data_IF_592468757528
#
_entry.id   IF_592468757528
#
_cell.length_a   1.000
_cell.length_b   1.000
_cell.length_c   1.000
_cell.angle_alpha   90.00
_cell.angle_beta   90.00
_cell.angle_gamma   90.00
#
_symmetry.space_group_name_H-M   'P 1'
#
loop_
_entity.id
_entity.type
_entity.pdbx_description
1 polymer ?
#
# COMPACT_ATOMS: atom_id res chain seq x y z
N UNK A 1 1.50 9.77 16.06
CA UNK A 1 3.23 10.05 15.82
C UNK A 1 3.39 11.40 16.92
N UNK A 2 3.59 11.26 18.21
CA UNK A 2 3.61 12.32 19.08
C UNK A 2 4.69 13.11 18.57
N UNK A 3 3.87 14.75 18.85
CA UNK A 3 4.61 15.69 18.08
C UNK A 3 4.57 16.45 16.76
N UNK A 4 3.61 15.23 16.18
CA UNK A 4 3.19 15.82 14.42
C UNK A 4 2.48 16.83 14.82
N UNK A 5 2.77 18.04 14.41
CA UNK A 5 1.46 19.08 14.67
C UNK A 5 0.98 18.93 13.03
N UNK A 6 1.32 18.32 11.73
CA UNK A 6 0.42 18.03 10.81
C UNK A 6 -0.85 17.23 11.06
N UNK A 7 -0.67 16.59 11.65
CA UNK A 7 -2.09 15.07 11.85
C UNK A 7 -3.09 15.25 12.95
N UNK A 8 -3.66 14.80 13.38
CA UNK A 8 -4.58 15.24 14.59
C UNK A 8 -3.84 14.71 15.78
N UNK A 9 -4.02 15.19 16.66
CA UNK A 9 -3.57 14.66 18.47
C UNK A 9 -4.05 13.95 18.81
N UNK A 10 -3.49 12.53 18.77
CA UNK A 10 -4.12 11.50 20.07
C UNK A 10 -3.28 11.54 21.04
N UNK A 11 -3.26 10.27 21.62
CA UNK A 11 -2.43 10.05 22.89
C UNK A 11 -1.13 10.07 22.79
N UNK A 12 -0.28 9.87 23.37
CA UNK A 12 1.10 9.94 23.66
C UNK A 12 1.82 8.25 23.08
N UNK A 13 0.59 7.13 23.56
CA UNK A 13 0.97 5.92 23.59
C UNK A 13 -0.08 5.54 23.05
N UNK A 14 -0.35 4.04 22.43
CA UNK A 14 -1.26 3.67 22.01
C UNK A 14 -1.00 1.98 21.87
N UNK A 15 -1.33 1.17 22.49
CA UNK A 15 -1.12 -0.24 22.61
C UNK A 15 -2.21 -1.47 21.85
N UNK A 16 -1.81 -1.91 21.11
CA UNK A 16 -2.98 -2.84 20.66
C UNK A 16 -3.27 -4.02 21.63
N UNK A 17 -4.62 -4.54 21.77
CA UNK A 17 -5.08 -5.31 22.63
C UNK A 17 -4.69 -6.80 22.03
N UNK A 18 -4.00 -7.20 21.37
CA UNK A 18 -3.48 -8.17 20.99
C UNK A 18 -1.93 -8.37 21.73
N UNK A 19 -1.71 -7.80 22.27
CA UNK A 19 -0.16 -7.87 23.46
C UNK A 19 -0.61 -8.53 24.15
N UNK A 20 -2.26 -8.24 25.01
CA UNK A 20 -2.63 -8.66 26.16
C UNK A 20 -3.36 -9.84 26.41
N UNK A 21 -3.95 -10.43 24.60
CA UNK A 21 -4.42 -11.62 24.89
C UNK A 21 -3.70 -12.69 25.38
N UNK A 22 -4.47 -13.80 25.95
CA UNK A 22 -3.82 -15.18 26.19
C UNK A 22 -3.98 -16.17 25.39
N UNK A 23 -4.58 -15.77 24.09
CA UNK A 23 -4.93 -17.09 23.25
C UNK A 23 -3.42 -17.43 22.64
N UNK A 24 -3.42 -18.62 22.11
CA UNK A 24 -1.83 -18.83 21.34
C UNK A 24 -2.57 -18.56 19.78
N UNK A 25 -1.97 -18.44 19.19
CA UNK A 25 -2.10 -18.16 17.21
C UNK A 25 -2.11 -19.47 16.90
N UNK A 26 -3.18 -19.87 16.22
CA UNK A 26 -3.45 -21.10 15.16
C UNK A 26 -2.17 -21.54 14.09
N UNK A 27 -1.32 -22.62 14.25
CA UNK A 27 -0.91 -23.19 13.12
C UNK A 27 -1.24 -23.15 12.17
N UNK A 28 -0.23 -22.94 10.70
CA UNK A 28 -0.71 -23.09 9.48
C UNK A 28 -1.50 -24.10 9.16
N UNK A 29 -2.81 -24.85 8.76
CA UNK A 29 -2.95 -25.99 8.09
C UNK A 29 -1.65 -25.94 6.81
N UNK A 30 -1.38 -28.01 6.78
CA UNK A 30 -0.82 -28.21 5.78
C UNK A 30 -0.97 -28.15 4.27
N UNK A 31 -0.27 -27.06 3.53
CA UNK A 31 -0.49 -27.00 2.11
C UNK A 31 0.06 -27.55 1.28
N UNK A 32 -0.06 -27.88 -0.04
CA UNK A 32 0.47 -27.94 -1.45
C UNK A 32 1.46 -26.64 -1.16
N UNK A 33 3.09 -27.26 -1.49
CA UNK A 33 3.84 -26.34 -1.76
C UNK A 33 3.96 -25.59 -3.25
N UNK A 34 3.13 -26.01 -4.45
CA UNK A 34 3.02 -25.86 -5.64
C UNK A 34 1.81 -24.87 -6.11
N UNK A 35 0.86 -25.09 -4.95
CA UNK A 35 -0.53 -24.36 -5.02
C UNK A 35 -0.23 -22.81 -5.04
N UNK A 36 -0.94 -22.24 -5.89
CA UNK A 36 -0.69 -20.65 -5.98
C UNK A 36 -2.36 -19.94 -5.12
N UNK A 37 -2.14 -19.09 -4.80
CA UNK A 37 -2.69 -18.26 -4.47
C UNK A 37 -4.36 -17.73 -5.20
N UNK A 38 -5.51 -18.03 -5.28
CA UNK A 38 -6.40 -17.18 -6.33
C UNK A 38 -5.64 -15.79 -6.84
N UNK A 39 -6.09 -15.09 -7.47
CA UNK A 39 -5.72 -13.84 -7.99
C UNK A 39 -6.77 -13.45 -8.61
N UNK A 40 -7.25 -11.85 -8.19
CA UNK A 40 -7.83 -10.96 -8.56
C UNK A 40 -7.22 -9.90 -9.26
N UNK A 41 -6.51 -9.64 -10.32
CA UNK A 41 -6.16 -8.58 -11.04
C UNK A 41 -7.08 -7.27 -11.78
N UNK A 42 -7.25 -6.16 -11.45
CA UNK A 42 -7.85 -5.18 -12.17
C UNK A 42 -6.90 -4.14 -12.87
N UNK A 43 -6.99 -3.84 -13.84
CA UNK A 43 -6.44 -2.32 -14.43
C UNK A 43 -6.83 -1.68 -14.67
N UNK A 44 -6.82 0.08 -14.25
CA UNK A 44 -7.85 0.57 -14.01
C UNK A 44 -8.84 1.33 -13.11
N UNK A 45 -8.32 0.63 -11.88
CA UNK A 45 -9.38 0.88 -10.95
C UNK A 45 -9.85 2.17 -10.27
N UNK A 46 -8.50 2.79 -10.15
CA UNK A 46 -9.21 4.29 -9.64
C UNK A 46 -9.29 5.68 -11.51
N UNK A 47 -10.10 6.51 -10.91
CA UNK A 47 -10.38 7.69 -11.62
C UNK A 47 -9.83 8.31 -12.04
N UNK A 48 -9.25 8.87 -11.04
CA UNK A 48 -8.32 10.26 -10.43
C UNK A 48 -6.72 10.19 -10.80
N UNK A 49 -6.60 9.25 -11.54
CA UNK A 49 -5.43 8.71 -11.76
C UNK A 49 -5.05 8.32 -13.13
N UNK A 50 -3.76 8.95 -13.88
CA UNK A 50 -3.30 8.70 -15.10
C UNK A 50 -3.25 7.12 -15.38
N UNK A 51 -2.85 6.34 -14.63
CA UNK A 51 -3.02 4.96 -14.73
C UNK A 51 -3.04 4.41 -13.37
N UNK A 52 -3.84 2.81 -13.05
CA UNK A 52 -3.92 1.97 -11.89
C UNK A 52 -3.91 0.62 -11.95
N UNK A 53 -3.88 0.08 -10.81
CA UNK A 53 -3.81 -1.23 -10.77
C UNK A 53 -4.56 -1.90 -9.41
N UNK A 54 -4.82 -2.79 -9.55
CA UNK A 54 -5.31 -3.43 -7.94
C UNK A 54 -5.46 -5.08 -8.09
N UNK A 55 -4.58 -5.60 -6.86
CA UNK A 55 -4.07 -6.76 -6.75
C UNK A 55 -4.58 -7.59 -5.25
N UNK A 56 -5.45 -8.78 -5.87
CA UNK A 56 -5.92 -9.36 -4.39
C UNK A 56 -5.07 -10.63 -4.85
N UNK A 57 -4.30 -11.01 -3.83
CA UNK A 57 -3.84 -12.51 -3.41
C UNK A 57 -4.17 -13.80 -1.97
N UNK A 58 -5.64 -13.56 -2.18
CA UNK A 58 -5.87 -14.25 -0.44
C UNK A 58 -6.01 -12.79 0.35
N UNK A 59 -5.43 -12.93 1.72
CA UNK A 59 -5.67 -11.79 2.44
C UNK A 59 -4.90 -10.26 1.96
N UNK A 60 -3.94 -10.72 1.04
CA UNK A 60 -3.10 -9.74 -0.02
C UNK A 60 -3.56 -8.89 -0.90
N UNK A 61 -3.50 -7.57 -0.32
CA UNK A 61 -4.79 -6.09 -0.96
C UNK A 61 -3.83 -5.31 -1.45
N UNK A 62 -3.54 -4.90 -2.49
CA UNK A 62 -2.58 -4.26 -2.81
C UNK A 62 -3.24 -3.10 -4.18
N UNK A 63 -3.00 -2.16 -4.00
CA UNK A 63 -3.29 -0.72 -5.15
C UNK A 63 -2.31 -0.15 -5.47
N UNK A 64 -2.44 0.36 -6.48
CA UNK A 64 -1.08 1.03 -7.11
C UNK A 64 -1.54 2.45 -8.19
N UNK A 65 -1.29 3.61 -8.50
CA UNK A 65 -1.21 4.62 -8.91
C UNK A 65 -0.36 5.44 -9.73
N UNK A 66 -0.63 5.18 -10.91
CA UNK A 66 0.23 6.29 -11.76
C UNK A 66 -0.24 7.67 -12.06
N UNK A 67 1.04 8.40 -11.39
CA UNK A 67 1.06 10.19 -11.63
C UNK A 67 1.72 10.15 -13.00
N UNK A 68 1.35 11.12 -13.70
CA UNK A 68 1.71 10.79 -14.97
C UNK A 68 3.28 11.11 -15.53
N UNK A 69 3.85 11.50 -16.61
CA UNK A 69 5.09 11.94 -16.53
C UNK A 69 5.00 13.59 -16.45
N UNK A 70 5.61 13.64 -15.24
CA UNK A 70 5.67 15.42 -14.47
C UNK A 70 6.95 15.81 -15.02
N UNK A 71 7.37 17.28 -14.93
CA UNK A 71 8.83 17.68 -14.95
C UNK A 71 8.91 17.13 -13.04
N UNK A 72 10.53 16.78 -13.53
CA UNK A 72 10.79 16.63 -11.84
C UNK A 72 11.41 18.25 -11.18
N UNK A 73 10.91 18.55 -10.24
CA UNK A 73 11.41 20.05 -9.19
C UNK A 73 13.18 19.63 -9.33
N UNK A 74 13.49 20.67 -10.16
CA UNK A 74 14.88 20.90 -10.14
C UNK A 74 15.78 20.83 -11.20
N UNK A 75 15.53 19.85 -12.24
CA UNK A 75 15.99 19.95 -13.50
C UNK A 75 15.82 21.20 -14.50
N UNK A 76 17.05 21.36 -15.27
CA UNK A 76 16.84 22.81 -15.87
C UNK A 76 15.81 22.61 -17.07
N UNK A 77 15.16 23.05 -17.28
CA UNK A 77 14.28 22.82 -18.91
C UNK A 77 15.32 23.00 -19.45
N UNK A 78 16.26 21.52 -20.35
CA UNK A 78 16.39 21.75 -21.85
C UNK A 78 15.71 22.18 -22.78
N UNK A 79 15.85 23.63 -22.69
CA UNK A 79 14.91 24.20 -24.24
C UNK A 79 15.51 23.29 -25.54
N UNK A 80 14.59 23.22 -26.45
CA UNK A 80 15.37 22.28 -27.28
C UNK A 80 16.07 23.47 -27.94
N UNK A 81 17.27 23.30 -28.83
CA UNK A 81 18.13 24.08 -29.55
C UNK A 81 17.46 24.37 -30.71
N UNK A 82 17.46 25.94 -31.36
CA UNK A 82 17.30 26.23 -32.38
C UNK A 82 17.06 25.60 -33.53
#
# INVERSE_FOLDING_TARGET
>A
MPGDHRRIRGPEESQPPQLYAADEDEAPAVRDPTRLRPVYARAGLLSQAKGSAYLEAGGTKVLCAVSGPRQAEGLPSSSPAP
#
